data_IF_438184961104
#
_entry.id   IF_438184961104
#
_cell.length_a   1.000
_cell.length_b   1.000
_cell.length_c   1.000
_cell.angle_alpha   90.00
_cell.angle_beta   90.00
_cell.angle_gamma   90.00
#
_symmetry.space_group_name_H-M   'P 1'
#
loop_
_entity.id
_entity.type
_entity.pdbx_description
1 polymer ?
#
# COMPACT_ATOMS: atom_id res chain seq x y z
N UNK A 1 -15.08 -52.76 34.69
CA UNK A 1 -14.41 -53.71 34.46
C UNK A 1 -15.10 -54.57 32.94
N UNK A 2 -15.02 -53.99 32.13
CA UNK A 2 -15.48 -54.32 30.01
C UNK A 2 -14.13 -53.72 29.28
N UNK A 3 -13.78 -55.36 28.59
CA UNK A 3 -12.89 -55.22 27.73
C UNK A 3 -12.81 -54.28 26.35
N UNK A 4 -11.81 -54.12 26.06
CA UNK A 4 -11.51 -53.38 24.76
C UNK A 4 -11.65 -54.77 23.13
N UNK A 5 -11.55 -54.24 22.42
CA UNK A 5 -10.93 -54.74 21.20
C UNK A 5 -9.95 -53.75 20.44
N UNK A 6 -8.90 -54.09 20.42
CA UNK A 6 -7.99 -53.62 19.26
C UNK A 6 -8.16 -54.24 17.81
N UNK A 7 -7.70 -53.14 17.13
CA UNK A 7 -7.69 -53.66 15.87
C UNK A 7 -6.46 -52.36 15.06
N UNK A 8 -5.64 -52.73 14.93
CA UNK A 8 -4.82 -52.55 13.76
C UNK A 8 -4.99 -53.00 12.63
N UNK A 9 -4.45 -52.51 11.19
CA UNK A 9 -3.17 -52.77 10.40
C UNK A 9 -3.30 -52.40 9.14
N UNK A 10 -2.42 -51.31 8.92
CA UNK A 10 -2.00 -51.68 7.87
C UNK A 10 -2.80 -50.73 6.69
N UNK A 11 -2.16 -49.87 6.11
CA UNK A 11 -1.30 -49.80 4.47
C UNK A 11 -0.20 -48.69 3.96
N UNK A 12 0.77 -49.11 4.08
CA UNK A 12 2.33 -48.22 3.47
C UNK A 12 2.06 -48.64 1.95
N UNK A 13 2.43 -47.33 1.29
CA UNK A 13 2.67 -47.58 0.10
C UNK A 13 3.91 -46.81 -0.28
N UNK A 14 4.76 -46.91 0.01
CA UNK A 14 6.38 -46.99 -1.23
C UNK A 14 5.77 -46.17 -2.20
N UNK A 15 7.14 -45.43 -1.97
CA UNK A 15 8.40 -45.60 -3.09
C UNK A 15 7.95 -44.92 -4.82
N UNK A 16 9.05 -43.71 -5.06
CA UNK A 16 9.16 -43.09 -6.95
C UNK A 16 9.85 -42.29 -6.95
N UNK A 17 10.94 -41.67 -6.48
CA UNK A 17 11.66 -41.68 -7.55
C UNK A 17 12.10 -40.20 -8.38
N UNK A 18 13.25 -39.10 -8.18
CA UNK A 18 14.65 -39.23 -8.64
C UNK A 18 14.65 -37.91 -9.49
N UNK A 19 15.47 -36.92 -9.59
CA UNK A 19 15.54 -35.92 -10.19
C UNK A 19 16.56 -35.15 -9.46
N UNK A 20 17.81 -34.88 -9.27
CA UNK A 20 19.14 -34.99 -10.23
C UNK A 20 19.18 -34.15 -11.22
N UNK A 21 20.19 -33.20 -11.69
CA UNK A 21 20.82 -32.83 -12.21
C UNK A 21 20.09 -31.10 -12.14
N UNK A 22 21.08 -30.08 -12.39
CA UNK A 22 22.54 -29.53 -12.35
C UNK A 22 23.05 -28.52 -11.60
N UNK A 23 24.22 -28.71 -10.99
CA UNK A 23 25.41 -27.29 -10.62
C UNK A 23 25.77 -26.68 -12.04
N UNK A 24 25.42 -25.70 -11.85
CA UNK A 24 26.27 -24.35 -12.99
C UNK A 24 27.23 -23.50 -12.39
N UNK A 25 28.09 -23.41 -12.11
CA UNK A 25 29.05 -23.03 -11.99
C UNK A 25 29.81 -22.37 -13.61
N UNK A 26 29.28 -21.07 -13.47
CA UNK A 26 29.99 -20.13 -14.67
C UNK A 26 30.88 -19.57 -14.10
N UNK A 27 32.53 -20.18 -13.75
CA UNK A 27 33.53 -19.14 -13.53
C UNK A 27 34.13 -18.70 -15.31
N UNK A 28 34.09 -17.35 -15.37
CA UNK A 28 34.26 -16.61 -16.44
C UNK A 28 35.51 -15.80 -15.77
N UNK A 29 36.61 -15.71 -16.26
CA UNK A 29 38.16 -15.09 -16.17
C UNK A 29 38.41 -14.56 -17.53
N UNK A 30 38.73 -13.06 -16.62
CA UNK A 30 39.90 -12.10 -17.03
C UNK A 30 39.71 -11.98 -18.88
N UNK A 31 40.34 -10.50 -18.94
CA UNK A 31 41.79 -10.06 -18.29
C UNK A 31 41.74 -8.28 -18.36
N UNK A 32 42.81 -7.69 -17.97
CA UNK A 32 43.02 -6.83 -18.42
C UNK A 32 43.43 -6.00 -19.51
N UNK A 33 42.64 -4.62 -19.86
CA UNK A 33 43.30 -3.74 -20.92
C UNK A 33 43.75 -2.11 -20.08
N UNK A 34 45.50 -2.66 -19.84
CA UNK A 34 46.07 -1.48 -20.00
C UNK A 34 46.18 -1.15 -21.46
N UNK A 35 46.39 0.58 -21.28
CA UNK A 35 47.31 1.12 -22.26
C UNK A 35 46.58 2.88 -21.80
N UNK A 36 47.42 2.99 -21.23
CA UNK A 36 48.40 4.70 -22.00
C UNK A 36 47.54 5.30 -22.72
N UNK A 37 47.63 7.00 -22.74
CA UNK A 37 48.36 8.12 -23.57
C UNK A 37 48.45 9.40 -23.06
N UNK A 38 49.57 9.83 -22.66
CA UNK A 38 49.46 10.87 -21.88
C UNK A 38 49.81 11.65 -23.42
N UNK A 39 49.65 13.68 -23.16
CA UNK A 39 49.66 13.97 -24.82
C UNK A 39 48.89 15.12 -24.01
N UNK A 40 50.15 16.70 -24.00
CA UNK A 40 49.99 17.54 -23.68
C UNK A 40 48.66 18.49 -23.66
N UNK A 41 48.82 19.49 -22.97
CA UNK A 41 49.12 20.68 -22.86
C UNK A 41 48.10 21.68 -23.52
N UNK A 42 46.54 22.30 -23.50
CA UNK A 42 47.10 23.72 -23.31
C UNK A 42 45.45 24.25 -23.53
N UNK A 43 45.38 25.07 -22.25
CA UNK A 43 44.46 26.42 -22.85
C UNK A 43 42.62 26.04 -22.86
N UNK A 44 42.25 26.54 -21.72
CA UNK A 44 41.15 26.53 -21.98
C UNK A 44 40.02 27.00 -20.68
N UNK A 45 40.16 27.38 -19.69
CA UNK A 45 39.86 28.61 -18.74
C UNK A 45 38.78 29.46 -19.06
N UNK A 46 37.48 28.95 -19.40
CA UNK A 46 36.50 29.52 -19.45
C UNK A 46 35.26 28.61 -19.55
N UNK A 47 34.87 27.46 -19.01
CA UNK A 47 33.13 27.27 -18.79
C UNK A 47 32.35 26.55 -17.97
N UNK A 48 33.03 27.05 -16.75
CA UNK A 48 32.68 25.83 -15.49
C UNK A 48 31.28 26.29 -14.98
N UNK A 49 30.96 27.86 -14.91
CA UNK A 49 30.01 28.57 -13.85
C UNK A 49 28.50 28.78 -15.18
N UNK A 50 28.31 27.33 -15.93
CA UNK A 50 26.76 27.68 -16.73
C UNK A 50 26.21 26.29 -15.93
N UNK A 51 27.02 25.36 -16.01
CA UNK A 51 26.15 23.98 -15.70
C UNK A 51 25.34 24.08 -13.91
N UNK A 52 25.81 24.33 -13.25
CA UNK A 52 25.25 24.88 -11.61
C UNK A 52 24.07 25.68 -12.01
N UNK A 53 23.69 26.39 -12.83
CA UNK A 53 22.53 27.09 -12.41
C UNK A 53 21.45 26.92 -13.20
N UNK A 54 21.42 25.34 -13.92
CA UNK A 54 20.36 25.17 -14.83
C UNK A 54 20.17 23.66 -14.04
N UNK A 55 20.61 23.33 -13.06
CA UNK A 55 20.81 21.98 -12.01
C UNK A 55 19.91 22.94 -10.78
N UNK A 56 20.24 23.71 -10.81
CA UNK A 56 18.90 24.41 -9.26
C UNK A 56 17.78 24.94 -9.85
N UNK A 57 17.63 25.03 -11.10
CA UNK A 57 16.28 25.74 -11.50
C UNK A 57 15.17 24.78 -11.87
N UNK A 58 15.60 23.73 -11.97
CA UNK A 58 14.52 22.46 -12.43
C UNK A 58 14.30 21.46 -11.43
N UNK A 59 15.05 21.73 -10.19
CA UNK A 59 15.03 21.56 -8.42
C UNK A 59 13.98 21.86 -7.75
N UNK A 60 13.82 23.08 -8.07
CA UNK A 60 12.94 24.31 -7.07
C UNK A 60 11.24 23.96 -8.27
N UNK A 61 11.46 24.12 -9.33
CA UNK A 61 10.39 23.92 -9.98
C UNK A 61 9.49 22.51 -10.01
N UNK A 62 10.77 21.18 -9.79
CA UNK A 62 9.51 20.10 -9.48
C UNK A 62 9.24 19.73 -8.13
N UNK A 63 9.65 20.41 -7.30
CA UNK A 63 9.48 20.83 -5.78
C UNK A 63 7.84 21.04 -5.52
N UNK A 64 7.85 22.72 -6.32
CA UNK A 64 6.65 23.12 -6.57
C UNK A 64 5.76 22.72 -6.68
N UNK A 65 5.90 22.02 -7.74
CA UNK A 65 4.94 21.27 -8.50
C UNK A 65 4.60 19.98 -7.75
N UNK A 66 5.45 19.36 -7.00
CA UNK A 66 4.73 18.22 -6.02
C UNK A 66 4.27 18.63 -5.01
N UNK A 67 4.16 19.94 -4.47
CA UNK A 67 3.53 20.43 -3.47
C UNK A 67 2.26 21.00 -3.73
N UNK A 68 2.43 21.51 -4.79
CA UNK A 68 0.95 21.82 -5.24
C UNK A 68 0.00 20.54 -5.78
N UNK A 69 0.37 19.56 -5.87
CA UNK A 69 -0.05 18.34 -6.38
C UNK A 69 -0.48 18.01 -5.03
N UNK A 70 -0.02 17.99 -4.05
CA UNK A 70 -0.19 16.81 -2.37
C UNK A 70 -1.15 17.91 -1.88
N UNK A 71 -1.36 19.53 -2.09
CA UNK A 71 -2.33 20.38 -1.54
C UNK A 71 -4.06 19.71 -2.57
N UNK A 72 -4.03 19.40 -3.46
CA UNK A 72 -5.28 19.35 -4.46
C UNK A 72 -5.39 17.85 -3.98
N UNK A 73 -4.75 16.77 -3.91
CA UNK A 73 -5.09 15.24 -3.52
C UNK A 73 -5.46 15.14 -2.11
N UNK A 74 -4.67 15.59 -1.32
CA UNK A 74 -4.77 16.04 0.04
C UNK A 74 -6.65 15.42 0.21
N UNK A 75 -7.11 16.46 0.15
CA UNK A 75 -8.37 16.46 0.42
C UNK A 75 -9.33 15.65 -0.15
N UNK A 76 -9.16 14.68 -0.79
CA UNK A 76 -9.48 13.12 -1.55
C UNK A 76 -8.87 12.28 -0.73
N UNK A 77 -7.79 12.25 -0.48
CA UNK A 77 -7.30 10.97 0.15
C UNK A 77 -7.13 11.11 0.93
N UNK A 78 -7.07 11.72 1.63
CA UNK A 78 -6.44 12.22 3.40
C UNK A 78 -7.89 11.86 4.12
N UNK A 79 -8.79 11.60 4.07
CA UNK A 79 -10.27 10.98 4.86
C UNK A 79 -10.14 10.07 4.76
N UNK A 80 -9.82 9.24 4.13
CA UNK A 80 -9.38 7.78 3.68
C UNK A 80 -8.13 7.37 4.71
N UNK A 81 -7.08 7.94 4.66
CA UNK A 81 -6.04 7.12 5.77
C UNK A 81 -6.19 7.92 6.78
N UNK A 82 -6.52 9.08 7.41
CA UNK A 82 -7.26 9.09 8.45
C UNK A 82 -7.90 8.01 9.13
N UNK A 83 -8.78 7.73 8.70
CA UNK A 83 -9.76 6.49 9.17
C UNK A 83 -8.89 5.47 9.59
N UNK A 84 -8.04 4.84 8.86
CA UNK A 84 -7.19 3.76 9.50
C UNK A 84 -6.09 4.36 10.44
N UNK A 85 -5.63 5.91 10.27
CA UNK A 85 -4.96 6.31 11.47
C UNK A 85 -5.11 6.44 12.89
N UNK A 86 -6.71 6.63 12.53
CA UNK A 86 -7.58 7.09 13.84
C UNK A 86 -7.67 5.15 14.34
N UNK A 87 -8.14 4.40 13.91
CA UNK A 87 -8.32 2.88 14.46
C UNK A 87 -6.97 2.32 14.44
N UNK A 88 -5.89 3.00 14.27
CA UNK A 88 -4.25 2.50 14.36
C UNK A 88 -3.92 3.01 15.94
N UNK A 89 -4.48 3.99 16.23
CA UNK A 89 -4.05 4.87 17.15
C UNK A 89 -5.17 3.75 18.41
N UNK A 90 -6.04 3.90 18.50
CA UNK A 90 -7.32 3.23 19.21
C UNK A 90 -6.52 2.06 19.82
N UNK A 91 -6.13 1.28 18.50
CA UNK A 91 -5.50 -0.13 18.89
C UNK A 91 -4.22 -0.58 19.46
N UNK A 92 -3.23 0.94 19.85
CA UNK A 92 -1.90 1.32 20.11
C UNK A 92 -1.02 1.40 19.42
N UNK A 93 -1.30 1.45 18.16
CA UNK A 93 -0.26 1.78 16.52
C UNK A 93 0.18 3.36 17.01
N UNK A 94 1.43 3.36 16.14
CA UNK A 94 2.00 4.74 15.79
C UNK A 94 1.78 4.92 14.20
N UNK A 95 0.98 5.77 13.53
CA UNK A 95 0.73 5.28 12.56
C UNK A 95 1.27 6.58 11.64
N UNK A 96 1.62 6.60 10.36
CA UNK A 96 2.00 7.46 9.75
C UNK A 96 1.28 7.74 8.19
N UNK A 97 0.99 9.05 8.14
CA UNK A 97 0.37 9.23 6.36
C UNK A 97 1.49 9.65 5.77
N UNK A 98 1.15 9.49 4.27
CA UNK A 98 2.06 10.52 3.15
C UNK A 98 1.35 10.50 2.28
N UNK A 99 1.60 11.78 1.92
CA UNK A 99 0.81 12.36 0.57
C UNK A 99 1.67 12.23 -0.37
N UNK A 100 1.09 11.42 -1.43
CA UNK A 100 2.33 11.27 -2.52
C UNK A 100 3.59 10.95 -2.56
N UNK A 101 3.73 9.85 -1.39
CA UNK A 101 5.13 8.78 -0.97
C UNK A 101 5.79 8.95 -2.45
N UNK A 102 7.38 8.67 -2.24
CA UNK A 102 8.43 8.40 -3.18
C UNK A 102 8.19 6.80 -3.28
N UNK A 103 7.82 6.59 -4.62
CA UNK A 103 7.21 5.22 -4.70
C UNK A 103 8.15 4.43 -6.19
N UNK A 104 9.15 3.21 -5.63
CA UNK A 104 9.61 2.31 -6.86
C UNK A 104 8.87 1.65 -7.89
N UNK A 105 7.69 1.08 -7.45
CA UNK A 105 6.46 0.94 -7.99
C UNK A 105 6.12 0.91 -9.37
N UNK A 106 5.67 -0.10 -9.78
CA UNK A 106 4.59 0.65 -11.09
C UNK A 106 3.39 1.44 -11.28
N UNK A 107 3.31 1.03 -9.88
CA UNK A 107 1.33 2.26 -9.69
C UNK A 107 2.17 3.28 -8.51
N UNK A 108 1.77 4.75 -8.62
CA UNK A 108 2.31 5.47 -7.60
C UNK A 108 1.17 5.73 -6.75
N UNK A 109 0.80 5.53 -5.34
CA UNK A 109 0.11 6.06 -4.55
C UNK A 109 -0.15 7.18 -4.41
N UNK A 110 -1.43 7.78 -4.06
CA UNK A 110 -1.87 8.85 -4.10
C UNK A 110 -1.78 9.73 -2.46
N UNK A 111 -2.10 8.51 -1.60
CA UNK A 111 -2.03 8.26 0.34
C UNK A 111 -1.13 7.19 0.30
N UNK A 112 -0.78 7.42 1.13
CA UNK A 112 -0.41 6.01 2.15
C UNK A 112 -0.26 6.27 3.49
N UNK A 113 -1.03 5.03 3.89
CA UNK A 113 -1.53 4.82 5.73
C UNK A 113 -0.27 3.90 5.76
N UNK A 114 0.84 4.03 7.04
CA UNK A 114 1.56 2.57 7.38
C UNK A 114 1.37 2.88 8.96
N UNK A 115 1.79 1.64 9.72
CA UNK A 115 2.12 1.71 11.00
C UNK A 115 2.96 0.56 11.52
N UNK A 116 3.89 0.72 12.45
CA UNK A 116 5.06 -0.52 12.70
C UNK A 116 3.70 -1.62 13.20
N UNK A 117 4.13 -2.53 12.32
CA UNK A 117 3.45 -4.70 13.44
C UNK A 117 4.49 -5.32 13.96
N UNK A 118 4.06 -5.15 14.97
CA UNK A 118 4.71 -6.41 16.29
C UNK A 118 4.11 -7.82 16.15
N UNK A 119 4.89 -8.52 16.08
CA UNK A 119 4.74 -9.96 16.05
C UNK A 119 3.42 -10.40 17.04
N UNK A 120 3.50 -9.75 18.04
CA UNK A 120 2.69 -9.72 18.92
C UNK A 120 1.03 -8.59 18.15
N UNK A 121 0.91 -8.17 17.36
CA UNK A 121 -0.17 -7.33 17.45
C UNK A 121 -1.20 -8.79 16.85
N UNK A 122 -2.34 -8.56 17.59
CA UNK A 122 -3.20 -9.21 17.40
C UNK A 122 -4.00 -9.28 15.99
N UNK A 123 -4.13 -10.55 15.11
CA UNK A 123 -4.68 -10.76 13.49
C UNK A 123 -6.07 -9.64 13.47
N UNK A 124 -6.92 -9.34 14.59
CA UNK A 124 -7.86 -8.43 14.56
C UNK A 124 -7.58 -7.43 14.39
N UNK A 125 -6.73 -6.53 15.07
CA UNK A 125 -6.61 -5.07 14.82
C UNK A 125 -5.95 -4.68 13.12
N UNK A 126 -4.98 -5.83 12.83
CA UNK A 126 -4.64 -5.29 11.72
C UNK A 126 -5.78 -5.30 10.69
N UNK A 127 -6.68 -6.38 10.96
CA UNK A 127 -7.86 -5.99 10.08
C UNK A 127 -8.83 -5.10 10.61
N UNK A 128 -8.93 -4.91 11.67
CA UNK A 128 -9.97 -3.82 12.12
C UNK A 128 -9.25 -2.53 11.64
N UNK A 129 -7.66 -2.32 11.07
CA UNK A 129 -7.23 -1.62 10.90
C UNK A 129 -7.36 -1.23 9.12
N UNK A 130 -7.11 -2.26 8.78
CA UNK A 130 -7.40 -2.43 7.31
C UNK A 130 -8.86 -1.99 6.79
N UNK A 131 -10.24 -2.38 7.35
CA UNK A 131 -11.43 -2.43 7.23
C UNK A 131 -11.92 -1.27 7.78
N UNK A 132 -10.99 -0.01 8.60
CA UNK A 132 -11.64 0.75 9.42
C UNK A 132 -12.31 2.45 8.44
N UNK A 133 -11.68 2.46 7.39
CA UNK A 133 -12.22 3.65 5.89
C UNK A 133 -13.92 2.91 6.30
N UNK A 134 -14.10 1.97 5.64
CA UNK A 134 -15.40 1.28 5.48
C UNK A 134 -16.50 1.96 6.39
N UNK A 135 -15.83 1.25 8.30
CA UNK A 135 -16.78 1.19 9.08
C UNK A 135 -16.95 2.87 9.76
N UNK A 136 -16.02 3.55 9.27
CA UNK A 136 -15.98 5.33 9.97
C UNK A 136 -16.45 5.71 8.94
N UNK A 137 -16.86 5.33 7.67
CA UNK A 137 -17.23 6.72 6.89
C UNK A 137 -18.93 6.26 7.02
N UNK A 138 -19.21 5.02 6.81
CA UNK A 138 -20.50 4.06 6.75
C UNK A 138 -21.04 4.72 7.78
N UNK A 139 -20.25 5.01 9.16
CA UNK A 139 -20.96 5.66 10.28
C UNK A 139 -21.17 6.93 10.24
N UNK A 140 -20.58 7.74 9.66
CA UNK A 140 -20.49 9.38 9.63
C UNK A 140 -21.44 9.80 8.15
N UNK A 141 -21.94 9.09 7.56
CA UNK A 141 -23.15 8.54 6.33
C UNK A 141 -24.07 8.26 7.10
N UNK A 142 -24.11 6.98 8.42
CA UNK A 142 -25.70 7.04 8.83
C UNK A 142 -25.86 8.61 9.61
N UNK A 143 -24.79 8.65 10.73
CA UNK A 143 -25.10 10.01 11.45
C UNK A 143 -25.56 11.41 10.81
N UNK A 144 -24.93 11.55 9.88
CA UNK A 144 -25.55 12.61 8.98
C UNK A 144 -26.66 12.45 8.24
N UNK A 145 -27.52 10.99 7.74
CA UNK A 145 -28.35 11.30 7.32
C UNK A 145 -29.51 10.96 8.22
N UNK A 146 -29.20 10.80 9.67
CA UNK A 146 -30.19 10.53 10.71
C UNK A 146 -29.88 12.13 11.27
N UNK A 147 -29.09 12.64 11.48
CA UNK A 147 -29.01 14.27 12.31
C UNK A 147 -28.95 15.20 11.66
N UNK A 148 -28.83 15.65 10.13
CA UNK A 148 -28.51 16.49 9.72
C UNK A 148 -29.55 16.57 8.47
N UNK A 149 -30.48 17.33 7.71
CA UNK A 149 -31.71 18.05 7.27
C UNK A 149 -30.26 18.22 5.80
N UNK A 150 -29.76 17.52 4.71
CA UNK A 150 -29.12 17.86 3.40
C UNK A 150 -29.93 18.53 2.85
N UNK A 151 -29.30 19.78 2.28
CA UNK A 151 -30.00 20.46 1.01
C UNK A 151 -29.35 19.39 -0.34
N UNK A 152 -30.64 19.43 -1.08
CA UNK A 152 -30.44 18.48 -2.29
C UNK A 152 -29.53 18.80 -3.13
N UNK A 153 -28.99 20.22 -2.88
CA UNK A 153 -27.67 20.74 -3.92
C UNK A 153 -26.58 20.41 -3.54
N UNK A 154 -26.45 19.41 -2.65
CA UNK A 154 -25.20 19.19 -1.49
C UNK A 154 -24.91 17.84 -1.08
N UNK A 155 -26.42 17.01 -1.66
CA UNK A 155 -26.17 15.65 -1.08
C UNK A 155 -25.43 14.87 -2.52
N UNK A 156 -25.18 15.25 -3.47
CA UNK A 156 -24.82 14.24 -4.71
C UNK A 156 -22.93 14.63 -4.34
N UNK A 157 -22.45 15.78 -3.75
CA UNK A 157 -21.25 15.87 -3.24
C UNK A 157 -20.87 15.26 -2.61
N UNK A 158 -21.65 14.71 -1.13
CA UNK A 158 -21.39 14.50 -0.03
C UNK A 158 -21.49 12.80 -0.60
N UNK A 159 -22.62 12.31 -1.02
CA UNK A 159 -22.36 11.04 -1.51
C UNK A 159 -21.15 10.40 -2.27
N UNK A 160 -20.73 11.55 -3.01
CA UNK A 160 -19.18 10.99 -3.67
C UNK A 160 -17.84 11.16 -3.02
N UNK A 161 -18.01 12.21 -1.97
CA UNK A 161 -16.90 12.48 -1.18
C UNK A 161 -16.72 11.28 0.21
N UNK A 162 -18.31 10.69 0.73
CA UNK A 162 -18.16 9.57 1.51
C UNK A 162 -18.32 8.71 1.09
N UNK A 163 -18.61 8.22 0.05
CA UNK A 163 -18.23 7.14 -0.69
C UNK A 163 -16.76 6.54 -0.82
N UNK A 164 -16.38 7.50 -1.66
CA UNK A 164 -14.88 7.50 -2.23
C UNK A 164 -13.87 7.53 -1.16
N UNK A 165 -14.19 7.77 0.49
CA UNK A 165 -13.79 8.00 1.68
C UNK A 165 -13.96 6.53 2.25
N UNK A 166 -15.48 6.02 2.15
CA UNK A 166 -16.00 4.36 2.69
C UNK A 166 -14.96 3.60 1.62
N UNK A 167 -14.65 3.79 0.41
CA UNK A 167 -14.48 2.43 -0.39
C UNK A 167 -12.97 2.17 0.27
N UNK A 168 -13.29 0.11 0.23
CA UNK A 168 -11.70 -0.09 0.48
C UNK A 168 -10.72 -0.12 -0.48
N UNK A 169 -9.30 0.26 -0.45
CA UNK A 169 -8.05 -0.07 -1.29
C UNK A 169 -8.14 -1.57 -2.15
N UNK A 170 -7.30 -1.96 -2.95
CA UNK A 170 -6.33 -3.35 -3.24
C UNK A 170 -5.59 -3.42 -1.77
N UNK A 171 -5.35 -2.38 -1.02
CA UNK A 171 -4.14 -2.77 -0.15
C UNK A 171 -5.16 -3.42 0.99
N UNK A 172 -5.84 -2.42 1.81
CA UNK A 172 -6.82 -2.90 2.22
C UNK A 172 -7.55 -4.14 2.86
N UNK A 173 -7.71 -4.17 1.81
CA UNK A 173 -8.49 -5.90 0.84
C UNK A 173 -7.55 -7.40 1.10
N UNK A 174 -6.35 -6.85 0.84
CA UNK A 174 -5.17 -7.64 0.43
C UNK A 174 -4.69 -7.85 1.76
N UNK A 175 -4.59 -7.07 3.12
CA UNK A 175 -4.47 -6.99 4.27
C UNK A 175 -5.59 -7.63 5.11
N UNK A 176 -6.36 -7.30 4.53
CA UNK A 176 -7.83 -8.02 5.44
C UNK A 176 -7.51 -9.71 4.82
N UNK A 177 -7.35 -9.92 3.92
CA UNK A 177 -7.63 -11.51 3.34
C UNK A 177 -6.67 -12.21 4.00
N UNK A 178 -5.19 -11.25 3.61
CA UNK A 178 -3.73 -12.21 4.37
C UNK A 178 -2.80 -11.02 6.19
N UNK A 179 -3.63 -10.66 6.61
CA UNK A 179 -3.08 -10.05 7.45
C UNK A 179 -1.80 -11.06 8.15
N UNK A 180 -1.46 -11.74 8.25
CA UNK A 180 -0.20 -12.37 8.19
C UNK A 180 1.02 -11.22 7.38
N UNK A 181 1.17 -11.32 6.34
CA UNK A 181 2.17 -10.97 5.42
C UNK A 181 2.28 -9.86 5.45
N UNK A 182 1.27 -8.87 5.94
CA UNK A 182 1.59 -7.74 6.81
C UNK A 182 2.36 -7.35 8.16
N UNK A 183 1.94 -8.56 8.99
CA UNK A 183 2.53 -8.69 10.39
C UNK A 183 4.31 -9.33 9.41
N UNK A 184 4.17 -9.93 9.00
CA UNK A 184 5.46 -10.62 8.70
C UNK A 184 6.80 -9.30 7.59
N UNK A 185 5.87 -8.27 7.07
CA UNK A 185 6.61 -7.41 6.80
C UNK A 185 6.70 -6.36 7.76
N UNK A 186 6.13 -6.50 8.70
CA UNK A 186 6.05 -5.22 10.17
C UNK A 186 5.44 -3.87 9.57
N UNK A 187 5.13 -3.93 8.37
CA UNK A 187 4.32 -2.91 8.08
C UNK A 187 2.82 -3.05 7.22
N UNK A 188 1.98 -2.28 7.19
CA UNK A 188 0.74 -2.22 6.40
C UNK A 188 0.81 -1.91 4.57
N UNK A 189 1.64 -2.90 4.50
CA UNK A 189 1.94 -3.41 3.07
C UNK A 189 1.80 -5.18 2.62
N UNK A 190 1.43 -5.37 1.75
CA UNK A 190 1.16 -6.68 0.97
C UNK A 190 1.91 -6.52 -0.54
N UNK A 191 2.36 -7.92 -0.90
CA UNK A 191 3.19 -7.92 -2.07
C UNK A 191 1.70 -7.97 -3.18
N UNK A 192 1.78 -7.50 -4.58
CA UNK A 192 1.00 -8.10 -5.68
C UNK A 192 0.11 -8.81 -5.87
N UNK A 193 -1.17 -8.41 -5.61
CA UNK A 193 -2.01 -8.91 -5.05
C UNK A 193 -3.23 -9.87 -6.14
N UNK A 194 -3.68 -10.85 -6.00
CA UNK A 194 -4.45 -11.46 -7.23
C UNK A 194 -5.89 -10.39 -6.74
N UNK A 195 -6.01 -9.39 -5.86
CA UNK A 195 -7.01 -8.88 -5.17
C UNK A 195 -7.43 -7.31 -5.98
N UNK A 196 -6.61 -6.99 -7.05
CA UNK A 196 -6.70 -6.08 -8.14
C UNK A 196 -7.68 -5.53 -8.56
N UNK A 197 -8.88 -6.85 -8.93
CA UNK A 197 -9.96 -6.68 -9.39
C UNK A 197 -11.05 -6.09 -8.45
N UNK A 198 -11.00 -6.72 -7.19
CA UNK A 198 -12.07 -6.60 -5.92
C UNK A 198 -12.18 -5.35 -6.11
N UNK A 199 -12.07 -4.01 -6.29
CA UNK A 199 -12.01 -3.15 -5.81
C UNK A 199 -13.10 -2.47 -7.22
N UNK A 200 -13.50 -3.13 -8.14
CA UNK A 200 -14.69 -2.63 -9.22
C UNK A 200 -15.95 -3.22 -8.39
N UNK A 201 -16.00 -4.16 -7.96
CA UNK A 201 -16.91 -4.79 -7.31
C UNK A 201 -17.34 -3.38 -6.20
N UNK A 202 -16.18 -3.49 -5.63
CA UNK A 202 -16.77 -2.50 -3.67
C UNK A 202 -16.96 -1.00 -3.71
N UNK A 203 -16.81 -0.77 -4.81
CA UNK A 203 -16.79 0.79 -5.16
C UNK A 203 -18.47 1.41 -5.17
N UNK A 204 -19.58 0.50 -6.04
CA UNK A 204 -20.43 0.97 -6.21
C UNK A 204 -21.29 0.29 -5.35
N UNK A 205 -20.92 -0.95 -4.32
CA UNK A 205 -22.03 -0.88 -3.27
C UNK A 205 -21.60 -0.41 -2.57
N UNK A 206 -20.30 0.01 -1.86
CA UNK A 206 -19.99 1.32 -0.84
C UNK A 206 -20.95 2.67 -1.23
N UNK A 207 -20.98 3.17 -2.49
CA UNK A 207 -21.62 4.01 -3.08
C UNK A 207 -22.97 3.88 -2.92
N UNK A 208 -24.16 2.89 -3.52
CA UNK A 208 -25.59 2.91 -3.17
C UNK A 208 -25.45 2.94 -1.66
N UNK A 209 -24.80 1.96 -0.89
CA UNK A 209 -24.99 2.11 0.46
C UNK A 209 -24.95 3.09 1.50
N UNK A 210 -24.14 4.44 1.09
CA UNK A 210 -23.76 5.66 1.21
C UNK A 210 -24.84 6.43 1.10
N UNK A 211 -25.78 6.14 -0.58
CA UNK A 211 -26.39 7.22 -0.63
C UNK A 211 -27.90 6.56 0.18
N UNK A 212 -28.12 5.34 0.36
CA UNK A 212 -29.57 4.88 1.25
C UNK A 212 -29.15 5.48 2.61
N UNK A 213 -27.82 5.53 3.16
CA UNK A 213 -27.89 6.17 4.16
C UNK A 213 -28.26 7.38 4.64
N UNK A 214 -27.68 8.44 3.29
CA UNK A 214 -28.22 9.65 3.40
C UNK A 214 -29.48 9.93 3.56
N UNK A 215 -30.14 9.07 2.78
CA UNK A 215 -31.84 9.72 2.46
C UNK A 215 -32.25 8.96 3.40
#
# INVERSE_FOLDING_TARGET
MVERPDRSTVTDKKSGLHSEIDNVTSDNRNPDSTNNTEGDAALGSASESQTESQLGSNSSSRARWQTIARVFIAPIVLPHELAHAAVAVLVGLNPVIRILPQWSGTTVPLGQFDAEIDTSTPTWAIQAVAAAPLAVYLTVAALVGTFISINTAVVLPIILLLSFSASLSTGDIAIISNPAEARQAGAFVVQGSTWQNITIITTPVTTAVVAILLI
#
